data_IF_953415780818
#
_entry.id   IF_953415780818
#
_cell.length_a   1.000
_cell.length_b   1.000
_cell.length_c   1.000
_cell.angle_alpha   90.00
_cell.angle_beta   90.00
_cell.angle_gamma   90.00
#
_symmetry.space_group_name_H-M   'P 1'
#
loop_
_entity.id
_entity.type
_entity.pdbx_description
1 polymer ?
#
# COMPACT_ATOMS: atom_id res chain seq x y z
N UNK A 1 50.24 15.94 18.67
CA UNK A 1 51.34 14.71 18.58
C UNK A 1 52.76 14.69 18.66
N UNK A 2 53.01 13.12 19.40
CA UNK A 2 54.36 13.11 20.36
C UNK A 2 54.46 11.94 19.84
N UNK A 3 55.69 11.46 20.01
CA UNK A 3 56.50 10.31 20.04
C UNK A 3 57.20 9.42 21.64
N UNK A 4 56.54 8.05 21.29
CA UNK A 4 57.05 7.41 22.72
C UNK A 4 58.16 6.35 22.19
N UNK A 5 59.26 5.97 22.66
CA UNK A 5 59.56 4.61 22.33
C UNK A 5 59.16 3.36 23.27
N UNK A 6 58.95 2.51 22.65
CA UNK A 6 58.31 1.39 23.52
C UNK A 6 60.04 0.35 23.30
N UNK A 7 59.20 -0.52 24.49
CA UNK A 7 60.71 -1.45 25.07
C UNK A 7 60.95 -2.53 23.79
N UNK A 8 60.38 -2.70 23.09
CA UNK A 8 60.54 -3.27 21.56
C UNK A 8 61.16 -2.59 20.91
N UNK A 9 61.90 -1.55 20.74
CA UNK A 9 62.53 -0.24 19.97
C UNK A 9 62.07 -0.12 18.97
N UNK A 10 60.56 0.17 18.85
CA UNK A 10 59.54 0.94 18.21
C UNK A 10 59.13 2.24 18.45
N UNK A 11 58.81 3.00 17.89
CA UNK A 11 58.40 4.11 17.62
C UNK A 11 56.79 4.66 17.95
N UNK A 12 55.75 4.67 19.21
CA UNK A 12 54.48 5.19 19.42
C UNK A 12 54.53 6.34 18.81
N UNK A 13 53.86 6.89 18.20
CA UNK A 13 53.00 8.44 17.77
C UNK A 13 52.05 8.15 18.57
N UNK A 14 51.49 9.05 19.16
CA UNK A 14 50.40 9.45 20.38
C UNK A 14 49.81 10.76 19.97
N UNK A 15 48.44 11.09 20.17
CA UNK A 15 47.66 12.38 19.61
C UNK A 15 46.69 12.18 20.82
N UNK A 16 46.39 13.31 21.30
CA UNK A 16 44.93 13.43 22.16
C UNK A 16 43.68 14.05 21.11
N UNK A 17 42.70 13.97 21.48
CA UNK A 17 41.67 14.30 21.04
C UNK A 17 40.35 14.36 21.83
N UNK A 18 39.37 15.16 21.67
CA UNK A 18 38.18 15.36 22.50
C UNK A 18 37.34 14.26 21.66
N UNK A 19 36.47 13.31 22.66
CA UNK A 19 35.47 12.52 22.25
C UNK A 19 34.68 13.42 22.29
N UNK A 20 33.67 13.37 21.12
CA UNK A 20 32.56 14.27 20.97
C UNK A 20 31.30 13.72 21.66
N UNK A 21 31.39 12.29 21.95
CA UNK A 21 30.21 11.64 22.71
C UNK A 21 30.27 11.82 24.00
N UNK A 22 31.59 12.25 24.60
CA UNK A 22 31.68 12.11 26.37
C UNK A 22 32.38 13.31 26.88
N UNK A 23 32.59 14.21 25.58
CA UNK A 23 33.62 15.57 26.28
C UNK A 23 34.65 15.48 26.36
N UNK A 24 34.93 14.52 26.79
CA UNK A 24 36.70 13.92 27.29
C UNK A 24 37.81 13.42 26.25
N UNK A 25 38.66 13.92 26.78
CA UNK A 25 40.26 14.07 26.05
C UNK A 25 40.75 12.25 26.13
N UNK A 26 40.81 11.62 25.17
CA UNK A 26 41.01 10.38 24.92
C UNK A 26 42.83 10.12 24.15
N UNK A 27 43.49 9.26 24.06
CA UNK A 27 44.57 9.41 23.51
C UNK A 27 44.48 8.43 22.96
N UNK A 28 45.04 8.45 21.64
CA UNK A 28 45.24 7.66 20.41
C UNK A 28 46.83 7.47 20.03
N UNK A 29 46.90 6.26 19.69
CA UNK A 29 48.16 6.12 19.14
C UNK A 29 48.34 5.19 17.92
N UNK A 30 49.64 5.27 17.07
CA UNK A 30 50.20 4.32 16.09
C UNK A 30 51.36 3.64 16.17
N UNK A 31 52.40 2.79 16.36
CA UNK A 31 53.07 2.40 16.18
C UNK A 31 53.60 1.57 15.50
N UNK A 32 55.16 2.40 14.65
CA UNK A 32 55.67 2.15 13.68
C UNK A 32 57.40 1.85 13.75
N UNK A 33 57.91 0.74 13.23
CA UNK A 33 59.06 0.84 12.97
C UNK A 33 60.46 1.96 13.54
N UNK A 34 60.46 3.02 12.34
CA UNK A 34 60.79 4.17 12.38
C UNK A 34 60.62 5.09 12.55
N UNK A 35 61.67 6.38 13.21
CA UNK A 35 61.42 7.74 13.25
C UNK A 35 61.81 8.67 11.93
N UNK A 36 61.95 8.55 11.23
CA UNK A 36 62.54 8.81 10.11
C UNK A 36 61.18 10.08 9.21
N UNK A 37 61.46 10.99 8.54
CA UNK A 37 60.45 12.18 8.30
C UNK A 37 59.43 11.22 7.09
N UNK A 38 59.64 10.37 6.62
CA UNK A 38 58.45 9.25 6.29
C UNK A 38 57.50 8.59 6.97
N UNK A 39 58.33 8.01 8.04
CA UNK A 39 57.60 7.74 9.23
C UNK A 39 56.68 8.49 9.80
N UNK A 40 57.17 9.47 10.33
CA UNK A 40 56.50 10.63 10.92
C UNK A 40 54.82 11.36 9.74
N UNK A 41 55.13 11.27 8.41
CA UNK A 41 54.44 11.94 7.73
C UNK A 41 52.88 10.36 7.95
N UNK A 42 53.62 9.25 7.86
CA UNK A 42 52.56 7.84 8.08
C UNK A 42 51.87 7.76 9.16
N UNK A 43 52.78 8.13 10.43
CA UNK A 43 52.13 8.04 11.73
C UNK A 43 50.61 8.93 12.01
N UNK A 44 51.69 10.38 11.32
CA UNK A 44 50.07 11.11 10.96
C UNK A 44 49.10 11.24 10.28
N UNK A 45 49.11 10.84 9.50
CA UNK A 45 48.03 10.12 8.32
C UNK A 45 47.04 9.66 9.05
N UNK A 46 47.72 8.11 9.48
CA UNK A 46 46.98 7.12 10.13
C UNK A 46 46.72 7.57 12.07
N UNK A 47 47.11 8.46 12.35
CA UNK A 47 46.48 9.17 13.79
C UNK A 47 45.39 10.32 12.96
N UNK A 48 45.40 10.61 11.67
CA UNK A 48 44.36 11.28 11.40
C UNK A 48 43.17 10.62 10.91
N UNK A 49 43.50 9.50 10.34
CA UNK A 49 42.20 8.42 10.06
C UNK A 49 41.33 7.69 11.48
N UNK A 50 42.55 7.24 12.09
CA UNK A 50 42.01 6.68 13.90
C UNK A 50 41.15 8.16 14.09
N UNK A 51 41.78 9.70 14.70
CA UNK A 51 40.68 10.09 14.34
C UNK A 51 39.46 10.04 14.12
N UNK A 52 39.60 10.52 12.58
CA UNK A 52 38.74 10.67 11.99
C UNK A 52 37.63 9.69 12.14
N UNK A 53 37.58 8.00 12.29
CA UNK A 53 36.88 7.16 12.14
C UNK A 53 36.07 6.84 13.91
N UNK A 54 37.14 7.83 15.04
CA UNK A 54 36.02 7.75 16.76
C UNK A 54 35.49 8.79 16.31
N UNK A 55 35.71 10.02 15.39
CA UNK A 55 34.88 11.11 15.35
C UNK A 55 33.50 11.08 14.86
N UNK A 56 33.65 9.93 14.32
CA UNK A 56 32.34 9.11 13.17
C UNK A 56 31.97 8.68 14.15
N UNK A 57 32.39 7.65 14.98
CA UNK A 57 31.39 6.96 15.94
C UNK A 57 31.20 8.05 16.73
N UNK A 58 31.26 9.27 17.44
CA UNK A 58 30.94 10.45 18.11
C UNK A 58 29.97 11.43 17.33
N UNK A 59 28.87 10.88 16.39
CA UNK A 59 27.94 12.01 16.28
C UNK A 59 28.46 13.57 15.25
N UNK A 60 29.03 13.27 14.66
CA UNK A 60 28.99 14.22 13.07
C UNK A 60 28.22 13.58 12.25
N UNK A 61 26.95 13.53 11.96
CA UNK A 61 25.73 13.24 10.69
C UNK A 61 26.47 13.53 9.98
N UNK A 62 27.03 12.79 9.15
CA UNK A 62 27.64 13.01 7.81
C UNK A 62 26.30 13.63 6.78
N UNK A 63 26.34 15.13 6.14
CA UNK A 63 24.91 15.59 5.63
C UNK A 63 24.77 14.26 4.65
N UNK A 64 23.88 13.78 4.66
CA UNK A 64 23.30 12.53 3.94
C UNK A 64 22.29 13.21 2.68
N UNK A 65 22.58 12.60 1.31
CA UNK A 65 21.63 12.76 0.30
C UNK A 65 20.29 12.25 0.86
N UNK A 66 18.79 13.06 0.26
CA UNK A 66 17.86 12.67 -0.10
C UNK A 66 18.39 10.78 -0.65
N UNK A 67 19.49 10.80 -1.66
CA UNK A 67 19.21 9.69 -2.37
C UNK A 67 19.70 8.19 -1.42
N UNK A 68 20.85 8.71 -0.82
CA UNK A 68 20.96 7.89 -0.11
C UNK A 68 20.37 7.29 1.06
N UNK A 69 19.51 8.31 1.80
CA UNK A 69 18.44 8.78 2.76
C UNK A 69 17.36 7.08 2.73
N UNK A 70 17.02 7.24 1.27
CA UNK A 70 15.87 6.75 0.46
C UNK A 70 16.14 4.85 0.48
N UNK A 71 17.30 5.15 -0.15
CA UNK A 71 18.02 3.81 -0.56
C UNK A 71 18.25 2.86 1.22
N UNK A 72 18.67 3.75 1.58
CA UNK A 72 18.57 2.74 3.33
C UNK A 72 17.08 2.60 4.06
N UNK A 73 16.60 3.94 3.96
CA UNK A 73 14.97 3.37 3.98
C UNK A 73 14.31 1.85 3.63
N UNK A 74 14.24 1.99 2.37
CA UNK A 74 14.22 1.39 1.37
C UNK A 74 14.62 -0.37 1.91
N UNK A 75 15.98 -0.05 2.24
CA UNK A 75 16.36 -1.84 2.47
C UNK A 75 16.16 -2.05 3.95
N UNK A 76 15.79 -0.77 5.17
CA UNK A 76 15.06 -1.55 5.97
C UNK A 76 13.59 -1.74 6.27
N UNK A 77 12.67 -1.23 4.67
CA UNK A 77 11.86 -1.68 4.65
C UNK A 77 11.10 -3.08 4.09
N UNK A 78 12.28 -3.92 3.42
CA UNK A 78 12.12 -4.56 2.54
C UNK A 78 12.53 -5.80 3.90
N UNK A 79 13.41 -5.41 4.41
CA UNK A 79 13.86 -6.67 5.82
C UNK A 79 12.58 -6.13 7.21
N UNK A 80 12.19 -5.46 7.39
CA UNK A 80 10.83 -5.57 8.16
C UNK A 80 9.53 -5.80 8.08
N UNK A 81 9.19 -5.13 6.79
CA UNK A 81 7.74 -4.93 6.13
C UNK A 81 7.21 -6.47 5.23
N UNK A 82 6.04 -6.65 5.11
CA UNK A 82 5.54 -7.51 4.16
C UNK A 82 6.35 -7.19 2.29
N UNK A 83 6.80 -7.92 2.18
CA UNK A 83 7.37 -7.39 0.03
C UNK A 83 6.65 -6.59 -0.14
N UNK A 84 5.43 -6.97 -0.48
CA UNK A 84 4.64 -6.11 -1.42
C UNK A 84 3.92 -4.97 -0.65
N UNK A 85 4.20 -4.52 0.81
CA UNK A 85 4.29 -3.01 1.34
C UNK A 85 5.73 -2.64 0.60
N UNK A 86 6.60 -3.26 1.10
CA UNK A 86 8.36 -2.34 0.60
C UNK A 86 8.08 -2.35 -0.91
N UNK A 87 7.74 -2.84 -1.84
CA UNK A 87 7.88 -2.28 -3.20
C UNK A 87 6.53 -1.55 -3.82
N UNK A 88 5.38 -1.26 -2.77
CA UNK A 88 4.62 -0.51 -3.21
C UNK A 88 5.57 0.71 -2.54
N UNK A 89 6.19 0.82 -1.23
CA UNK A 89 6.51 2.31 -0.43
C UNK A 89 7.87 2.73 -1.42
N UNK A 90 8.62 1.67 -1.87
CA UNK A 90 9.48 1.99 -2.84
C UNK A 90 9.69 2.97 -3.94
N UNK A 91 8.03 2.44 -4.60
CA UNK A 91 7.51 3.06 -5.87
C UNK A 91 7.52 4.85 -5.64
N UNK A 92 6.56 4.85 -4.66
CA UNK A 92 6.38 5.89 -3.80
C UNK A 92 7.53 6.68 -3.79
N UNK A 93 8.17 6.45 -3.09
CA UNK A 93 9.71 6.96 -2.12
C UNK A 93 9.84 7.42 -3.34
N UNK A 94 10.69 6.57 -4.25
CA UNK A 94 11.50 6.93 -5.69
C UNK A 94 10.70 8.52 -5.98
N UNK A 95 9.27 8.38 -6.26
CA UNK A 95 8.24 9.69 -6.44
C UNK A 95 8.29 11.00 -6.05
N UNK A 96 8.63 10.98 -4.54
CA UNK A 96 8.93 11.96 -4.02
C UNK A 96 10.21 12.13 -3.86
N UNK A 97 10.83 11.57 -4.02
CA UNK A 97 13.56 11.74 -4.47
C UNK A 97 13.26 12.72 -5.49
N UNK A 98 12.39 12.17 -7.01
CA UNK A 98 12.44 12.96 -8.24
C UNK A 98 12.04 13.99 -7.70
N UNK A 99 11.00 14.28 -7.11
CA UNK A 99 10.06 15.77 -6.88
C UNK A 99 11.05 16.70 -5.97
N UNK A 100 11.58 16.28 -5.18
CA UNK A 100 12.79 16.97 -3.73
C UNK A 100 14.13 17.03 -4.57
N UNK A 101 14.86 15.98 -5.87
CA UNK A 101 15.71 16.29 -5.98
C UNK A 101 16.38 14.97 -5.35
N UNK A 102 17.40 14.14 -5.91
CA UNK A 102 18.33 12.80 -5.06
C UNK A 102 19.30 13.49 -4.62
N UNK A 103 20.05 14.32 -5.43
CA UNK A 103 20.73 14.72 -4.97
C UNK A 103 20.82 16.27 -3.42
N UNK A 104 20.17 16.40 -3.31
CA UNK A 104 19.43 17.35 -2.15
C UNK A 104 19.45 16.48 -0.73
N UNK A 105 20.67 17.80 0.00
CA UNK A 105 21.04 17.00 1.33
C UNK A 105 20.01 17.51 2.21
N UNK A 106 20.05 16.47 3.23
CA UNK A 106 18.25 16.38 4.13
C UNK A 106 18.31 17.36 4.91
N UNK A 107 19.66 18.15 5.60
CA UNK A 107 19.72 18.68 5.94
C UNK A 107 19.77 20.36 5.60
N UNK A 108 19.45 20.96 4.13
CA UNK A 108 18.57 21.58 3.49
C UNK A 108 17.21 22.13 3.57
N UNK A 109 16.78 20.62 3.65
CA UNK A 109 15.44 20.64 3.33
C UNK A 109 14.35 21.26 4.70
N UNK A 110 13.59 21.90 4.03
CA UNK A 110 12.69 23.13 4.81
C UNK A 110 11.03 23.11 4.20
N UNK A 111 9.90 23.88 5.38
CA UNK A 111 8.63 23.56 4.95
C UNK A 111 8.19 23.92 3.81
N UNK A 112 8.83 25.06 3.35
CA UNK A 112 8.46 26.06 1.90
C UNK A 112 8.67 25.39 0.90
N UNK A 113 10.12 24.57 1.03
CA UNK A 113 10.37 23.93 0.10
C UNK A 113 10.01 22.24 -0.21
N UNK A 114 9.85 21.59 0.32
CA UNK A 114 8.93 20.67 0.52
C UNK A 114 7.55 20.65 -0.06
N UNK A 115 7.04 21.59 0.71
CA UNK A 115 5.66 22.09 0.25
C UNK A 115 5.05 22.53 -1.09
N UNK A 116 6.20 23.31 -1.52
CA UNK A 116 6.44 23.32 -3.05
C UNK A 116 6.33 22.66 -3.83
N UNK A 117 7.21 21.50 -3.59
CA UNK A 117 8.14 20.53 -4.55
C UNK A 117 6.53 18.90 -4.66
N UNK A 118 6.59 18.80 -3.24
CA UNK A 118 5.23 18.11 -3.08
C UNK A 118 3.99 17.91 -3.62
N UNK A 119 3.97 19.63 -4.35
CA UNK A 119 2.31 19.92 -4.59
C UNK A 119 1.58 19.42 -5.62
N UNK A 120 0.48 18.93 -5.70
CA UNK A 120 -0.18 18.39 -6.57
C UNK A 120 -1.58 18.75 -7.12
N UNK A 121 -2.18 18.88 -7.99
CA UNK A 121 -3.98 19.14 -8.27
C UNK A 121 -4.99 18.71 -7.68
N UNK A 122 -4.55 17.76 -6.93
CA UNK A 122 -5.16 16.60 -6.21
C UNK A 122 -4.67 16.49 -4.66
N UNK A 123 -5.77 17.02 -3.58
CA UNK A 123 -4.92 16.85 -2.19
C UNK A 123 -4.79 15.85 -1.64
N UNK A 124 -5.32 14.88 -2.15
CA UNK A 124 -5.33 13.19 -1.97
C UNK A 124 -3.34 13.08 -3.05
N UNK A 125 -3.40 13.23 -3.27
CA UNK A 125 -1.85 13.10 -3.88
C UNK A 125 -0.82 13.41 -3.37
N UNK A 126 -0.95 14.98 -2.84
CA UNK A 126 -0.28 16.08 -2.59
C UNK A 126 0.20 15.51 -0.51
N UNK A 127 -1.17 14.92 -0.59
CA UNK A 127 -1.19 13.86 0.78
C UNK A 127 -0.49 12.52 1.00
N UNK A 128 -0.86 12.12 -0.11
CA UNK A 128 0.33 10.74 0.32
C UNK A 128 1.75 11.07 -0.23
N UNK A 129 1.76 11.76 -1.11
CA UNK A 129 3.41 12.15 -1.56
C UNK A 129 4.30 12.67 0.52
N UNK A 130 3.23 13.56 0.93
CA UNK A 130 3.97 14.22 2.50
C UNK A 130 3.60 12.61 3.20
N UNK A 131 3.33 11.87 3.23
CA UNK A 131 2.65 11.39 4.33
C UNK A 131 4.43 10.01 3.89
N UNK A 132 4.66 9.62 2.87
CA UNK A 132 5.66 8.85 2.79
C UNK A 132 7.09 9.91 3.07
N UNK A 133 7.10 11.24 2.72
CA UNK A 133 8.14 12.10 3.07
C UNK A 133 8.08 12.31 4.19
N UNK A 134 7.03 12.07 5.62
CA UNK A 134 7.37 12.17 7.02
C UNK A 134 7.44 10.85 7.17
N UNK A 135 6.91 9.62 6.53
CA UNK A 135 7.73 8.49 7.39
C UNK A 135 9.36 8.60 7.01
N UNK A 136 9.61 8.47 6.03
CA UNK A 136 11.34 8.53 5.80
C UNK A 136 11.79 9.33 6.77
N UNK A 137 11.74 10.66 6.58
CA UNK A 137 12.79 11.23 7.69
C UNK A 137 12.27 11.13 9.39
N UNK A 138 11.13 10.77 9.38
CA UNK A 138 10.99 10.43 11.10
C UNK A 138 11.54 9.17 11.49
N UNK A 139 11.58 8.23 10.31
CA UNK A 139 12.50 7.03 10.45
C UNK A 139 13.76 7.45 10.30
N UNK A 140 14.63 8.33 9.81
CA UNK A 140 15.78 8.73 9.98
C UNK A 140 16.12 9.50 10.94
N UNK A 141 15.31 9.84 11.49
CA UNK A 141 15.31 10.56 12.52
C UNK A 141 15.88 9.49 14.08
N UNK A 142 14.97 8.59 14.39
CA UNK A 142 14.75 7.40 14.93
C UNK A 142 16.24 6.84 15.02
N UNK A 143 16.39 6.93 13.70
CA UNK A 143 18.05 6.26 13.65
C UNK A 143 19.39 6.36 13.38
N UNK A 144 19.06 8.07 13.85
CA UNK A 144 19.76 9.38 14.35
C UNK A 144 20.69 9.76 13.32
N UNK A 145 20.01 9.45 11.78
CA UNK A 145 20.51 10.31 10.62
C UNK A 145 20.41 11.60 10.07
N UNK A 146 19.41 12.12 10.64
CA UNK A 146 18.66 13.62 11.02
C UNK A 146 18.60 14.12 12.59
N UNK A 147 19.03 14.83 13.05
CA UNK A 147 18.63 16.30 14.15
C UNK A 147 17.70 16.56 14.22
N UNK A 148 17.23 17.95 13.30
CA UNK A 148 15.83 18.13 13.33
C UNK A 148 14.83 17.72 12.10
N UNK A 149 13.81 18.04 12.55
CA UNK A 149 12.42 17.52 11.86
C UNK A 149 11.48 18.13 12.62
N UNK A 150 11.68 19.10 12.94
CA UNK A 150 10.35 20.54 13.88
C UNK A 150 9.69 21.21 12.63
N UNK A 151 10.27 20.97 10.97
CA UNK A 151 9.60 21.83 10.20
C UNK A 151 8.50 20.82 9.63
N UNK A 152 8.57 19.62 9.98
CA UNK A 152 7.48 18.28 9.44
C UNK A 152 6.21 19.11 10.02
N UNK A 153 6.55 19.46 11.11
CA UNK A 153 4.73 20.08 11.97
C UNK A 153 4.44 21.28 11.29
N UNK A 154 5.06 22.44 10.35
CA UNK A 154 5.05 23.25 9.60
C UNK A 154 4.65 23.03 8.19
N UNK A 155 3.97 21.42 8.18
CA UNK A 155 3.61 20.66 7.02
C UNK A 155 1.85 20.11 7.07
N UNK A 156 1.11 20.56 6.99
CA UNK A 156 -0.12 20.08 7.47
C UNK A 156 -0.67 19.54 6.06
N UNK A 157 -1.36 18.24 5.93
CA UNK A 157 -2.32 18.00 5.10
C UNK A 157 -2.81 18.61 4.59
N UNK A 158 -3.54 18.91 3.08
CA UNK A 158 -4.14 19.66 2.53
C UNK A 158 -6.11 18.99 2.97
N UNK A 159 -6.43 19.92 3.14
CA UNK A 159 -8.21 19.71 3.45
C UNK A 159 -8.37 19.05 2.10
N UNK A 160 -9.34 17.67 1.65
CA UNK A 160 -10.24 17.47 0.86
C UNK A 160 -11.01 17.73 0.63
N UNK A 161 -11.60 17.85 -0.20
CA UNK A 161 -13.36 18.64 -0.35
C UNK A 161 -13.76 17.28 0.03
N UNK A 162 -14.97 17.92 0.74
CA UNK A 162 -16.30 17.41 1.75
C UNK A 162 -16.61 16.58 0.68
N UNK A 163 -16.93 15.18 1.10
CA UNK A 163 -17.17 13.99 0.09
C UNK A 163 -18.51 13.40 -0.22
N UNK A 164 -19.55 14.60 0.54
CA UNK A 164 -21.33 14.97 0.31
C UNK A 164 -21.84 14.56 -0.86
N UNK A 165 -20.73 14.70 -1.86
CA UNK A 165 -21.39 14.18 -3.20
C UNK A 165 -20.93 13.66 -4.32
N UNK A 166 -19.28 12.29 -3.52
CA UNK A 166 -19.07 11.33 -4.25
C UNK A 166 -19.75 10.27 -4.08
N UNK A 167 -20.42 10.17 -3.04
CA UNK A 167 -20.85 8.92 -2.70
C UNK A 167 -21.95 7.72 -3.67
N UNK A 168 -22.67 8.81 -4.30
CA UNK A 168 -23.72 8.27 -5.40
C UNK A 168 -22.49 7.60 -6.48
N UNK A 169 -21.10 8.23 -6.85
CA UNK A 169 -20.31 7.81 -7.73
C UNK A 169 -19.30 6.82 -7.60
N UNK A 170 -19.61 6.16 -6.26
CA UNK A 170 -18.78 5.11 -5.98
C UNK A 170 -19.22 3.59 -6.21
N UNK A 171 -20.50 3.17 -6.45
CA UNK A 171 -21.38 1.89 -6.75
C UNK A 171 -22.44 2.37 -7.46
N UNK A 172 -22.68 1.03 -8.49
CA UNK A 172 -23.86 1.02 -9.27
C UNK A 172 -25.25 0.48 -8.61
N UNK A 173 -26.03 1.08 -8.79
CA UNK A 173 -27.68 0.72 -8.32
C UNK A 173 -28.22 -0.60 -9.15
N UNK A 174 -28.99 -1.08 -8.26
CA UNK A 174 -29.31 -2.50 -9.51
C UNK A 174 -29.74 -2.42 -10.73
N UNK A 175 -30.04 -1.48 -11.37
CA UNK A 175 -30.79 -0.84 -12.55
C UNK A 175 -29.97 -1.13 -13.39
N UNK A 176 -28.28 -0.24 -12.83
CA UNK A 176 -27.24 0.33 -13.63
C UNK A 176 -26.43 -1.41 -13.83
N UNK A 177 -26.04 -2.21 -12.61
CA UNK A 177 -25.57 -3.28 -12.73
C UNK A 177 -26.11 -4.22 -13.52
N UNK A 178 -27.68 -4.12 -13.84
CA UNK A 178 -28.09 -5.16 -14.62
C UNK A 178 -27.93 -4.41 -16.49
N UNK A 179 -27.75 -2.76 -16.75
CA UNK A 179 -27.79 -2.47 -17.64
C UNK A 179 -26.14 -2.93 -17.96
N UNK A 180 -25.09 -3.20 -17.14
CA UNK A 180 -23.88 -3.13 -17.23
C UNK A 180 -23.56 -4.53 -17.74
N UNK A 181 -23.84 -5.62 -16.78
CA UNK A 181 -23.93 -7.48 -17.31
C UNK A 181 -24.61 -7.67 -18.51
N UNK A 182 -25.96 -6.95 -19.00
CA UNK A 182 -26.68 -7.02 -20.24
C UNK A 182 -25.76 -6.74 -21.37
N UNK A 183 -24.97 -5.64 -21.43
CA UNK A 183 -24.11 -4.79 -22.55
C UNK A 183 -22.78 -5.11 -22.27
N UNK A 184 -22.40 -5.88 -21.87
CA UNK A 184 -21.34 -6.61 -21.41
C UNK A 184 -20.88 -8.15 -22.63
N UNK A 185 -19.81 -7.77 -23.41
CA UNK A 185 -19.61 -8.58 -24.19
C UNK A 185 -18.77 -9.76 -24.20
N UNK A 186 -17.75 -10.08 -22.90
CA UNK A 186 -17.02 -10.53 -23.14
C UNK A 186 -17.80 -11.77 -21.82
N UNK A 187 -18.37 -13.03 -21.92
CA UNK A 187 -18.17 -13.68 -21.01
C UNK A 187 -17.62 -13.91 -19.39
N UNK A 188 -16.88 -13.96 -20.01
CA UNK A 188 -15.60 -14.24 -18.86
C UNK A 188 -15.61 -12.98 -17.62
N UNK A 189 -15.67 -12.03 -18.14
CA UNK A 189 -15.51 -10.71 -17.51
C UNK A 189 -16.93 -10.43 -16.98
N UNK A 190 -17.83 -10.69 -17.89
CA UNK A 190 -19.34 -10.89 -17.43
C UNK A 190 -19.50 -11.13 -16.17
N UNK A 191 -19.49 -12.75 -15.82
CA UNK A 191 -19.28 -13.81 -14.55
C UNK A 191 -18.49 -13.39 -13.68
N UNK A 192 -17.02 -12.80 -13.91
CA UNK A 192 -16.54 -12.52 -13.02
C UNK A 192 -17.45 -10.74 -12.07
N UNK A 193 -17.63 -10.12 -13.11
CA UNK A 193 -18.21 -8.93 -12.61
C UNK A 193 -19.70 -9.17 -12.04
N UNK A 194 -20.52 -10.07 -12.23
CA UNK A 194 -21.93 -10.49 -11.65
C UNK A 194 -20.85 -11.62 -10.10
N UNK A 195 -20.48 -11.89 -10.69
CA UNK A 195 -19.92 -12.48 -9.13
C UNK A 195 -19.00 -12.08 -7.88
N UNK A 196 -18.42 -11.05 -8.76
CA UNK A 196 -17.68 -9.95 -7.54
C UNK A 196 -19.02 -9.06 -6.42
N UNK A 197 -20.14 -8.70 -7.77
CA UNK A 197 -21.43 -7.81 -7.16
C UNK A 197 -21.91 -8.78 -6.09
N UNK A 198 -21.87 -10.24 -6.40
CA UNK A 198 -23.04 -10.55 -5.61
C UNK A 198 -22.22 -11.33 -4.53
N UNK A 199 -20.39 -11.60 -4.64
CA UNK A 199 -20.02 -12.53 -3.44
C UNK A 199 -19.44 -10.92 -2.35
N UNK A 200 -19.33 -9.66 -2.77
CA UNK A 200 -18.80 -8.54 -2.26
C UNK A 200 -16.96 -9.23 -2.20
N UNK A 201 -16.29 -9.83 -2.72
CA UNK A 201 -14.92 -10.20 -2.77
C UNK A 201 -14.27 -9.04 -3.06
N UNK A 202 -13.35 -8.90 -2.12
CA UNK A 202 -12.04 -8.01 -3.39
C UNK A 202 -11.49 -8.78 -4.76
N UNK A 203 -11.44 -8.19 -5.48
CA UNK A 203 -11.03 -8.81 -7.31
C UNK A 203 -9.80 -9.97 -6.69
N UNK A 204 -8.78 -9.40 -5.95
CA UNK A 204 -7.54 -10.09 -5.52
C UNK A 204 -8.01 -11.24 -4.94
N UNK A 205 -9.00 -11.49 -4.04
CA UNK A 205 -9.35 -12.51 -3.24
C UNK A 205 -10.60 -13.65 -4.54
N UNK A 206 -11.16 -13.00 -5.23
CA UNK A 206 -11.46 -13.47 -6.33
C UNK A 206 -10.90 -14.08 -7.44
N UNK A 207 -9.22 -13.76 -7.63
CA UNK A 207 -8.33 -14.18 -8.76
C UNK A 207 -7.29 -15.48 -7.68
N UNK A 208 -7.80 -15.34 -6.43
CA UNK A 208 -7.01 -16.36 -5.76
C UNK A 208 -8.10 -17.71 -5.41
N UNK A 209 -9.24 -17.53 -5.56
CA UNK A 209 -9.89 -18.29 -5.47
C UNK A 209 -9.81 -19.70 -6.14
N UNK A 210 -10.03 -20.87 -5.22
CA UNK A 210 -9.40 -22.46 -6.22
C UNK A 210 -11.27 -23.10 -6.20
N UNK A 211 -11.28 -24.11 -6.76
CA UNK A 211 -12.59 -24.58 -6.70
C UNK A 211 -13.28 -25.42 -5.54
N UNK A 212 -11.79 -26.08 -4.79
CA UNK A 212 -12.27 -26.69 -3.68
C UNK A 212 -12.58 -24.95 -2.10
N UNK A 213 -12.28 -24.12 -2.82
CA UNK A 213 -12.84 -22.73 -1.86
C UNK A 213 -14.74 -22.38 -1.81
N UNK A 214 -14.92 -23.26 -3.01
CA UNK A 214 -16.05 -23.35 -3.44
C UNK A 214 -17.30 -23.95 -2.62
N UNK A 215 -17.56 -24.74 -1.61
CA UNK A 215 -18.69 -25.35 -1.52
C UNK A 215 -20.09 -25.23 -1.62
N UNK A 216 -20.82 -26.02 -2.60
CA UNK A 216 -21.90 -26.03 -3.37
C UNK A 216 -22.30 -26.07 -2.67
N UNK A 217 -22.48 -27.80 -1.65
CA UNK A 217 -23.54 -28.60 -0.41
C UNK A 217 -23.74 -27.68 0.63
N UNK A 218 -22.40 -27.28 1.22
CA UNK A 218 -23.21 -25.95 2.46
C UNK A 218 -23.53 -24.83 1.49
N UNK A 219 -23.20 -24.05 0.52
CA UNK A 219 -23.38 -22.81 0.07
C UNK A 219 -22.36 -22.18 0.71
N UNK A 220 -21.07 -22.06 0.94
CA UNK A 220 -20.25 -21.33 1.21
C UNK A 220 -18.90 -21.33 0.49
N UNK A 221 -18.49 -19.83 0.92
CA UNK A 221 -17.12 -19.93 -0.04
C UNK A 221 -16.44 -19.75 1.03
N UNK A 222 -14.92 -20.43 0.65
CA UNK A 222 -14.17 -19.90 2.19
C UNK A 222 -13.06 -18.83 1.40
N UNK A 223 -12.62 -17.80 2.14
CA UNK A 223 -11.71 -16.77 1.42
C UNK A 223 -10.70 -16.62 2.68
N UNK A 224 -9.72 -17.19 2.10
CA UNK A 224 -8.05 -17.18 2.89
C UNK A 224 -7.00 -17.08 2.41
N UNK A 225 -7.09 -16.15 1.20
CA UNK A 225 -6.03 -15.91 0.59
C UNK A 225 -6.25 -14.88 -0.77
N UNK A 226 -5.47 -14.32 -1.21
CA UNK A 226 -5.40 -13.01 -2.08
C UNK A 226 -4.59 -13.15 -2.96
N UNK A 227 -4.04 -12.79 -4.23
CA UNK A 227 -3.51 -12.89 -5.21
C UNK A 227 -3.20 -11.10 -5.04
N UNK A 228 -2.01 -10.58 -5.53
CA UNK A 228 -1.07 -9.78 -5.03
C UNK A 228 -0.51 -9.13 -6.41
N UNK A 229 -1.21 -7.89 -6.88
CA UNK A 229 -0.76 -7.76 -8.34
C UNK A 229 0.76 -7.19 -8.33
N UNK A 230 1.40 -6.75 -7.55
CA UNK A 230 2.85 -6.13 -7.46
C UNK A 230 3.88 -7.32 -7.35
N UNK A 231 3.43 -8.56 -6.99
CA UNK A 231 4.18 -9.95 -6.69
C UNK A 231 4.11 -10.55 -7.75
N UNK A 232 2.69 -11.01 -8.83
CA UNK A 232 2.12 -12.05 -9.48
C UNK A 232 1.73 -13.25 -8.52
N UNK A 233 2.16 -12.99 -7.43
CA UNK A 233 1.62 -14.40 -6.11
C UNK A 233 1.10 -14.22 -5.21
N UNK A 234 0.04 -15.57 -4.89
CA UNK A 234 -1.14 -15.78 -3.98
C UNK A 234 0.15 -15.63 -2.37
N UNK A 235 -0.91 -14.76 -1.84
CA UNK A 235 -0.54 -14.60 -0.46
C UNK A 235 -1.53 -15.11 0.67
N UNK A 236 -1.49 -15.09 1.91
CA UNK A 236 -2.23 -15.28 2.85
C UNK A 236 -3.10 -13.96 2.83
N UNK A 237 -4.20 -13.80 3.50
CA UNK A 237 -4.63 -12.36 3.99
C UNK A 237 -4.10 -12.25 4.91
N UNK A 238 -4.11 -10.46 5.03
CA UNK A 238 -3.38 -9.91 5.96
C UNK A 238 -3.45 -9.50 7.44
N UNK A 239 -4.65 -10.27 7.80
CA UNK A 239 -5.58 -10.14 8.99
C UNK A 239 -6.39 -11.17 9.43
N UNK A 240 -6.38 -11.56 10.32
CA UNK A 240 -7.53 -13.07 10.83
C UNK A 240 -8.95 -12.66 10.39
N UNK A 241 -9.17 -11.50 10.61
CA UNK A 241 -10.62 -10.81 10.45
C UNK A 241 -10.73 -10.80 8.22
N UNK A 242 -9.71 -10.81 7.87
CA UNK A 242 -9.84 -11.18 6.06
C UNK A 242 -10.07 -12.60 5.74
N UNK A 243 -9.60 -13.58 6.58
CA UNK A 243 -10.04 -15.05 6.56
C UNK A 243 -12.03 -14.96 6.90
N UNK A 244 -12.55 -16.02 6.10
CA UNK A 244 -14.02 -15.53 6.61
C UNK A 244 -14.29 -16.96 5.89
N UNK A 245 -15.67 -16.87 5.66
CA UNK A 245 -16.57 -17.52 5.01
C UNK A 245 -18.12 -17.04 4.60
N UNK A 246 -18.48 -17.12 3.31
CA UNK A 246 -19.30 -16.36 2.89
C UNK A 246 -20.45 -17.26 2.40
N UNK A 247 -21.74 -17.47 2.83
CA UNK A 247 -22.64 -18.19 2.69
C UNK A 247 -23.55 -17.13 1.28
N UNK A 248 -23.98 -17.85 0.12
CA UNK A 248 -24.47 -17.63 -0.88
C UNK A 248 -25.93 -17.69 -0.83
N UNK A 249 -26.55 -16.98 -1.62
CA UNK A 249 -27.31 -16.27 -1.81
C UNK A 249 -27.81 -16.94 -3.09
N UNK A 250 -29.18 -17.31 -3.58
CA UNK A 250 -29.36 -18.47 -4.53
C UNK A 250 -28.79 -17.91 -6.02
N UNK A 251 -28.86 -16.40 -6.03
CA UNK A 251 -28.43 -15.66 -7.21
C UNK A 251 -26.78 -16.00 -7.70
N UNK A 252 -26.05 -16.00 -5.78
CA UNK A 252 -24.37 -16.54 -6.44
C UNK A 252 -24.70 -17.68 -6.41
N UNK A 253 -24.83 -18.82 -5.72
CA UNK A 253 -25.16 -20.34 -6.08
C UNK A 253 -24.78 -20.38 -7.67
N UNK A 254 -26.07 -20.12 -8.18
CA UNK A 254 -26.50 -19.92 -9.30
C UNK A 254 -24.92 -19.76 -10.35
N UNK A 255 -25.15 -18.35 -10.16
CA UNK A 255 -23.47 -17.51 -10.64
C UNK A 255 -22.41 -18.71 -10.89
N UNK A 256 -22.12 -19.10 -9.30
CA UNK A 256 -21.14 -20.17 -8.92
C UNK A 256 -20.90 -21.58 -10.29
N UNK A 257 -22.45 -21.94 -9.79
CA UNK A 257 -22.22 -23.43 -11.11
C UNK A 257 -22.49 -22.95 -12.84
N UNK A 258 -22.57 -21.50 -12.99
CA UNK A 258 -22.58 -21.10 -14.86
C UNK A 258 -20.64 -20.87 -14.44
N UNK A 259 -19.99 -20.37 -13.58
CA UNK A 259 -18.82 -20.40 -13.28
C UNK A 259 -17.90 -21.35 -13.62
N UNK A 260 -18.39 -22.50 -13.40
CA UNK A 260 -17.84 -23.87 -13.09
C UNK A 260 -18.08 -24.82 -14.38
N UNK A 261 -19.61 -24.42 -15.03
CA UNK A 261 -19.72 -25.00 -16.03
C UNK A 261 -18.51 -24.61 -17.53
N UNK A 262 -18.38 -22.84 -17.64
CA UNK A 262 -17.75 -22.38 -18.07
C UNK A 262 -16.10 -22.63 -18.19
N UNK A 263 -15.69 -23.20 -16.86
CA UNK A 263 -14.52 -23.41 -16.82
C UNK A 263 -14.16 -25.19 -17.12
N UNK A 264 -14.81 -25.81 -17.15
CA UNK A 264 -15.16 -27.19 -17.56
C UNK A 264 -15.07 -27.16 -19.26
N UNK A 265 -16.04 -26.12 -19.69
CA UNK A 265 -16.10 -25.96 -20.99
C UNK A 265 -14.66 -25.54 -22.01
N UNK A 266 -13.49 -24.33 -21.27
CA UNK A 266 -12.59 -24.31 -21.36
C UNK A 266 -11.83 -25.32 -21.47
N UNK A 267 -11.75 -26.04 -20.43
CA UNK A 267 -10.80 -26.97 -20.27
C UNK A 267 -11.02 -28.48 -21.08
N UNK A 268 -11.92 -28.78 -21.72
CA UNK A 268 -12.77 -29.11 -22.85
C UNK A 268 -12.04 -28.65 -24.28
N UNK A 269 -12.00 -27.63 -24.56
CA UNK A 269 -11.19 -26.89 -25.82
C UNK A 269 -9.66 -26.81 -25.70
N UNK A 270 -9.45 -26.75 -24.38
CA UNK A 270 -7.93 -25.76 -24.39
C UNK A 270 -6.72 -27.37 -24.09
N UNK A 271 -7.50 -28.20 -23.15
CA UNK A 271 -6.99 -29.48 -23.15
C UNK A 271 -6.32 -29.23 -21.37
N UNK A 272 -6.29 -28.15 -21.05
CA UNK A 272 -5.52 -27.44 -19.80
C UNK A 272 -6.38 -27.15 -19.09
N UNK A 273 -6.44 -28.27 -17.53
CA UNK A 273 -6.82 -27.94 -16.35
C UNK A 273 -6.34 -26.87 -15.06
N UNK A 274 -7.30 -26.46 -14.59
CA UNK A 274 -6.69 -25.34 -13.77
C UNK A 274 -7.33 -25.57 -12.05
N UNK A 275 -6.75 -25.54 -11.03
CA UNK A 275 -7.68 -25.52 -9.99
C UNK A 275 -7.79 -24.33 -9.34
N UNK A 276 -8.13 -23.27 -10.64
CA UNK A 276 -8.68 -21.97 -10.30
C UNK A 276 -10.18 -21.72 -10.14
N UNK A 277 -10.54 -21.12 -9.27
CA UNK A 277 -12.38 -20.92 -9.32
C UNK A 277 -12.05 -19.79 -11.20
N UNK A 278 -11.71 -19.43 -11.51
CA UNK A 278 -11.84 -18.42 -12.50
C UNK A 278 -10.00 -18.50 -13.12
N UNK A 279 -10.46 -19.43 -14.60
CA UNK A 279 -8.79 -19.56 -14.69
C UNK A 279 -8.57 -18.73 -15.95
N UNK A 280 -7.53 -18.91 -16.34
CA UNK A 280 -6.93 -17.64 -17.25
C UNK A 280 -6.68 -19.16 -18.47
N UNK A 281 -7.25 -19.24 -19.98
CA UNK A 281 -6.73 -20.10 -20.70
C UNK A 281 -4.91 -19.90 -21.30
N UNK A 282 -4.75 -18.41 -20.98
CA UNK A 282 -3.45 -18.11 -21.49
C UNK A 282 -2.28 -17.73 -20.49
N UNK A 283 -2.61 -17.98 -18.96
CA UNK A 283 -2.19 -17.03 -18.21
C UNK A 283 -2.24 -18.18 -16.64
N UNK A 284 -1.30 -17.99 -15.62
CA UNK A 284 -1.64 -18.33 -14.38
C UNK A 284 -2.87 -18.17 -13.93
N UNK A 285 -2.72 -16.37 -13.98
CA UNK A 285 -3.74 -15.90 -13.33
C UNK A 285 -4.36 -14.64 -14.25
N UNK A 286 -6.01 -14.79 -14.30
CA UNK A 286 -6.51 -13.45 -14.46
C UNK A 286 -5.53 -12.43 -14.28
N UNK A 287 -5.24 -11.43 -14.96
CA UNK A 287 -4.75 -10.18 -15.62
C UNK A 287 -5.48 -9.33 -15.20
N UNK A 288 -5.59 -8.76 -13.56
CA UNK A 288 -6.05 -7.63 -13.14
C UNK A 288 -6.15 -6.62 -14.20
N UNK A 289 -5.50 -6.11 -14.92
CA UNK A 289 -5.19 -4.45 -15.48
C UNK A 289 -6.13 -4.76 -17.09
N UNK A 290 -6.25 -5.85 -17.38
CA UNK A 290 -6.63 -6.02 -18.56
C UNK A 290 -7.88 -6.20 -18.00
N UNK A 291 -8.88 -6.53 -17.03
CA UNK A 291 -9.69 -6.72 -16.51
C UNK A 291 -10.41 -5.47 -16.59
N UNK A 292 -9.71 -4.62 -15.51
CA UNK A 292 -9.94 -3.71 -14.69
C UNK A 292 -9.65 -2.51 -15.77
N UNK A 293 -8.89 -2.34 -16.86
CA UNK A 293 -9.67 -1.77 -18.15
C UNK A 293 -10.78 -1.61 -18.85
N UNK A 294 -11.19 -3.41 -19.15
CA UNK A 294 -12.40 -3.31 -19.91
C UNK A 294 -13.60 -3.22 -18.94
N UNK A 295 -13.19 -3.38 -17.54
CA UNK A 295 -14.81 -2.97 -16.67
C UNK A 295 -15.03 -1.16 -16.57
N UNK A 296 -13.55 -0.55 -16.89
CA UNK A 296 -13.55 0.97 -16.46
C UNK A 296 -14.36 1.28 -18.25
N UNK A 297 -13.85 0.90 -19.13
CA UNK A 297 -14.62 0.93 -20.45
C UNK A 297 -15.94 0.66 -20.72
N UNK A 298 -16.32 -0.58 -20.21
CA UNK A 298 -17.63 -0.70 -20.10
C UNK A 298 -18.57 0.13 -19.16
N UNK A 299 -17.96 0.39 -18.17
CA UNK A 299 -18.83 1.38 -17.05
C UNK A 299 -18.83 2.71 -18.02
N UNK A 300 -18.31 3.29 -18.62
CA UNK A 300 -18.70 4.77 -18.66
C UNK A 300 -19.44 4.42 -20.19
N UNK A 301 -18.93 3.09 -21.33
CA UNK A 301 -20.10 3.63 -22.59
C UNK A 301 -21.61 3.37 -22.06
N UNK A 302 -21.74 2.32 -21.12
CA UNK A 302 -22.80 1.95 -20.79
C UNK A 302 -23.72 2.61 -19.94
N UNK A 303 -22.90 3.23 -18.89
CA UNK A 303 -23.36 3.43 -17.68
C UNK A 303 -23.17 5.25 -17.86
N UNK A 304 -22.74 5.99 -17.83
CA UNK A 304 -21.27 6.99 -17.87
C UNK A 304 -20.61 7.67 -17.33
N UNK A 305 -20.16 6.71 -16.51
CA UNK A 305 -18.96 6.82 -15.32
C UNK A 305 -18.31 5.78 -15.53
N UNK A 306 -17.07 6.27 -15.42
CA UNK A 306 -15.57 5.17 -15.24
C UNK A 306 -15.69 4.85 -13.38
N UNK A 307 -16.19 4.08 -13.86
CA UNK A 307 -15.95 2.75 -12.29
C UNK A 307 -14.65 2.37 -12.32
N UNK A 308 -14.02 1.83 -11.08
CA UNK A 308 -12.84 0.63 -10.87
C UNK A 308 -13.58 -0.66 -10.55
N UNK A 309 -12.96 -1.73 -10.57
CA UNK A 309 -13.61 -3.04 -9.95
C UNK A 309 -13.95 -3.08 -8.14
N UNK A 310 -13.42 -2.29 -7.70
CA UNK A 310 -14.07 -1.75 -6.56
C UNK A 310 -15.49 -1.43 -5.93
N UNK A 311 -15.59 -0.65 -6.95
CA UNK A 311 -16.65 -0.31 -6.76
C UNK A 311 -18.37 -1.48 -6.88
N UNK A 312 -17.92 -2.82 -7.57
CA UNK A 312 -18.37 -3.74 -7.22
C UNK A 312 -18.79 -4.45 -6.12
N UNK A 313 -17.37 -4.01 -4.89
CA UNK A 313 -17.69 -4.72 -3.64
C UNK A 313 -18.66 -3.67 -2.65
N UNK A 314 -18.67 -2.28 -3.62
CA UNK A 314 -19.78 -1.02 -2.84
C UNK A 314 -20.91 -1.24 -3.39
N UNK A 315 -21.01 -1.65 -4.58
CA UNK A 315 -22.30 -2.27 -5.03
C UNK A 315 -23.46 -3.08 -4.38
N UNK A 316 -22.22 -4.44 -3.70
CA UNK A 316 -22.64 -5.27 -3.01
C UNK A 316 -23.35 -4.63 -1.49
N UNK A 317 -22.34 -3.59 -0.81
CA UNK A 317 -22.74 -2.98 0.21
C UNK A 317 -24.56 -2.58 -0.22
N UNK A 318 -24.33 -1.70 -0.92
CA UNK A 318 -25.72 -1.25 -1.33
C UNK A 318 -26.47 -1.94 -1.67
N UNK A 319 -27.10 -3.25 -2.28
CA UNK A 319 -27.64 -4.11 -2.72
C UNK A 319 -28.40 -4.97 -1.45
N UNK A 320 -26.93 -5.29 -0.55
CA UNK A 320 -28.14 -5.77 1.05
C UNK A 320 -27.59 -4.98 1.76
N UNK A 321 -27.94 -3.25 2.31
CA UNK A 321 -28.58 -2.44 2.51
C UNK A 321 -29.83 -2.35 2.48
N UNK A 322 -30.53 -2.12 0.89
CA UNK A 322 -31.86 -2.02 -0.07
C UNK A 322 -32.19 -3.44 0.25
N UNK A 323 -31.64 -4.48 0.31
CA UNK A 323 -32.56 -5.49 1.05
C UNK A 323 -32.50 -5.52 2.94
N UNK A 324 -32.49 -4.40 3.51
CA UNK A 324 -32.69 -4.57 4.69
C UNK A 324 -31.85 -5.33 5.50
N UNK A 325 -30.40 -5.57 5.17
CA UNK A 325 -29.05 -6.23 5.95
C UNK A 325 -28.57 -5.45 6.82
N UNK A 326 -28.54 -5.97 7.94
CA UNK A 326 -28.22 -5.11 8.79
C UNK A 326 -26.50 -4.39 8.76
N UNK A 327 -25.67 -3.55 9.34
CA UNK A 327 -24.47 -3.02 8.70
C UNK A 327 -23.26 -4.16 9.21
N UNK A 328 -23.65 -4.43 10.33
CA UNK A 328 -22.90 -5.46 11.25
C UNK A 328 -23.00 -7.15 10.44
N UNK A 329 -24.14 -7.21 9.69
CA UNK A 329 -23.87 -8.52 9.04
C UNK A 329 -23.26 -8.39 7.60
N UNK A 330 -23.40 -7.23 7.41
CA UNK A 330 -22.76 -6.66 5.76
C UNK A 330 -21.13 -6.57 6.23
N UNK A 331 -20.42 -5.96 7.21
CA UNK A 331 -19.23 -5.55 7.64
C UNK A 331 -18.56 -6.78 7.44
N UNK A 332 -18.88 -7.93 8.60
CA UNK A 332 -18.69 -9.60 8.73
C UNK A 332 -18.27 -10.45 7.60
N UNK A 333 -19.17 -9.77 6.23
CA UNK A 333 -19.21 -10.54 5.45
C UNK A 333 -17.99 -10.32 4.40
N UNK A 334 -17.97 -8.62 4.62
CA UNK A 334 -16.53 -7.61 4.21
C UNK A 334 -15.65 -8.49 4.38
N UNK A 335 -15.21 -8.51 5.71
CA UNK A 335 -14.06 -9.30 6.59
C UNK A 335 -13.74 -7.17 6.64
N UNK A 336 -14.31 -6.64 7.24
CA UNK A 336 -14.05 -5.04 7.80
C UNK A 336 -14.01 -5.39 8.85
N UNK A 337 -13.11 -4.68 9.90
CA UNK A 337 -12.95 -4.59 11.48
C UNK A 337 -13.82 -3.34 11.17
N UNK A 338 -14.23 -2.36 10.37
CA UNK A 338 -14.08 -0.83 10.63
C UNK A 338 -14.08 -0.22 9.41
N UNK A 339 -14.44 0.07 8.46
CA UNK A 339 -14.79 0.73 7.32
C UNK A 339 -15.73 1.65 7.34
N UNK A 340 -15.50 3.19 7.38
CA UNK A 340 -15.93 4.39 7.23
C UNK A 340 -16.82 4.25 5.77
N UNK A 341 -15.89 4.11 4.79
CA UNK A 341 -16.67 3.37 3.68
C UNK A 341 -18.05 2.94 3.37
N UNK A 342 -17.86 1.81 4.08
CA UNK A 342 -18.96 0.59 4.29
C UNK A 342 -20.20 1.41 4.57
N UNK A 343 -19.90 2.11 6.20
CA UNK A 343 -20.63 2.96 6.74
C UNK A 343 -21.56 3.97 5.95
N UNK A 344 -20.61 4.69 5.22
CA UNK A 344 -20.91 5.60 4.51
C UNK A 344 -22.37 5.16 3.36
N UNK A 345 -21.39 4.16 2.57
CA UNK A 345 -22.56 4.11 1.84
C UNK A 345 -23.94 3.25 2.62
N UNK A 346 -24.10 2.39 3.44
CA UNK A 346 -24.67 2.08 4.03
C UNK A 346 -25.98 3.15 5.14
N UNK A 347 -25.30 4.06 5.64
CA UNK A 347 -26.40 5.05 5.83
C UNK A 347 -26.99 6.19 4.60
N UNK A 348 -25.95 5.94 3.45
CA UNK A 348 -26.36 6.78 2.32
C UNK A 348 -27.67 5.88 1.90
N UNK A 349 -27.71 4.68 1.17
CA UNK A 349 -29.21 4.12 1.00
C UNK A 349 -30.08 3.59 1.58
N UNK A 350 -29.61 3.28 3.19
CA UNK A 350 -31.00 3.38 4.44
C UNK A 350 -31.47 4.95 4.40
N UNK A 351 -30.83 5.84 4.42
CA UNK A 351 -31.54 6.90 4.42
C UNK A 351 -32.36 7.87 3.17
N UNK A 352 -32.12 7.16 1.84
CA UNK A 352 -32.57 7.19 0.64
C UNK A 352 -34.16 6.56 1.03
N UNK A 353 -33.73 4.88 1.37
CA UNK A 353 -35.02 4.41 1.98
C UNK A 353 -35.74 5.16 2.52
N UNK A 354 -35.32 5.63 3.70
CA UNK A 354 -36.30 6.26 4.54
C UNK A 354 -37.14 7.60 4.15
N UNK A 355 -36.83 7.90 3.11
CA UNK A 355 -36.79 9.86 2.15
C UNK A 355 -38.56 8.98 1.71
N UNK A 356 -37.86 7.92 0.72
CA UNK A 356 -38.84 7.49 -0.30
C UNK A 356 -40.07 7.11 0.58
N UNK A 357 -39.68 6.07 0.84
CA UNK A 357 -41.08 5.30 2.83
C UNK A 357 -41.95 7.08 3.10
N UNK A 358 -41.24 8.02 3.50
CA UNK A 358 -41.81 9.30 4.24
C UNK A 358 -42.28 9.58 2.82
N UNK A 359 -42.38 9.92 1.83
CA UNK A 359 -42.81 10.55 0.73
C UNK A 359 -44.08 9.92 0.06
N UNK A 360 -43.83 8.39 0.28
CA UNK A 360 -44.77 7.50 0.45
C UNK A 360 -46.17 8.07 0.87
N UNK A 361 -46.01 7.78 2.29
CA UNK A 361 -47.03 7.97 3.55
C UNK A 361 -47.70 9.07 3.17
N UNK A 362 -47.20 10.29 2.75
CA UNK A 362 -47.02 11.83 2.47
C UNK A 362 -48.32 11.78 1.22
N UNK A 363 -48.00 10.92 0.34
CA UNK A 363 -49.18 10.48 -0.49
C UNK A 363 -50.38 9.89 -0.43
N UNK A 364 -50.79 9.36 1.08
CA UNK A 364 -51.62 8.54 1.17
C UNK A 364 -53.03 9.63 1.25
N UNK A 365 -53.69 9.40 0.84
CA UNK A 365 -55.17 10.06 1.04
C UNK A 365 -55.70 9.13 2.04
N UNK A 366 -56.00 9.14 3.08
CA UNK A 366 -56.80 8.16 3.74
C UNK A 366 -58.38 8.06 4.39
N UNK A 367 -59.31 9.48 3.87
CA UNK A 367 -60.23 9.83 3.89
C UNK A 367 -60.68 11.02 2.62
#
# INVERSE_FOLDING_TARGET
>A
MWTERTPTGKYKYCERFTDPMTGKQKKISVTLDGNRQKDVKAAREALRLRIQAASIQGGESKDITLEALCEAYTAYQKEHMKEQTAIYNERKLKTVQKLLGASTLVSALNAPYVRRKLSADRPETYNERLTRFKALVRWAYREELVKDISYLEKLPKAKAPTAKEKDKDKYLEKSELQQLLNGMKVDDWRLLTKFLALSGLRIGEAIALNEDDVDFHERQIHVNKTYVRQTGKISTTKTETSTRNISMQDELHECCLEIIKRKWNIASITGKKSDLFFPDPNRDYICYDVYAKYFRENTEAIIGRKLTPHALRHTHVALLAENGVPLEVISRRLGHADSNVTRDIYFHVTKRLEQADADLIRGIKIV
#
